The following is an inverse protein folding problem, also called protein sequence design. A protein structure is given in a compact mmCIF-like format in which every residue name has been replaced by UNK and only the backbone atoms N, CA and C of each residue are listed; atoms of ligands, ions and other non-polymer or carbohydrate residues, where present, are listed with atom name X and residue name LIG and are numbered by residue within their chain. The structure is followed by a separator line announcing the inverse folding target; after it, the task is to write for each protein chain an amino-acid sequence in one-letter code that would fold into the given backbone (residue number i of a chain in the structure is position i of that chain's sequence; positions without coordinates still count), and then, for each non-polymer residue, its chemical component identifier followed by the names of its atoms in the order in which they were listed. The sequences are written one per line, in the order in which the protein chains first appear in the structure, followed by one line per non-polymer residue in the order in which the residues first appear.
data_IF_483372619157
#
_entry.id   IF_483372619157
#
_cell.length_a   1.000
_cell.length_b   1.000
_cell.length_c   1.000
_cell.angle_alpha   90.00
_cell.angle_beta   90.00
_cell.angle_gamma   90.00
#
_symmetry.space_group_name_H-M   'P 1'
#
loop_
_entity.id
_entity.type
_entity.pdbx_description
1 polymer ?
#
# COMPACT_ATOMS: atom_id res chain seq x y z
N UNK A 1 -10.33 -4.92 -28.17
CA UNK A 1 -9.63 -5.67 -28.01
C UNK A 1 -9.04 -6.32 -26.55
N UNK A 2 -9.81 -7.18 -25.83
CA UNK A 2 -9.37 -7.39 -23.95
C UNK A 2 -7.98 -7.72 -24.48
N UNK A 3 -7.02 -7.80 -23.49
CA UNK A 3 -6.09 -8.02 -23.01
C UNK A 3 -5.92 -7.60 -21.60
N UNK A 4 -4.88 -8.73 -20.87
CA UNK A 4 -4.97 -8.93 -19.92
C UNK A 4 -3.47 -10.02 -19.35
N UNK A 5 -2.89 -9.58 -18.47
CA UNK A 5 -1.71 -10.12 -17.64
C UNK A 5 -1.77 -11.07 -17.04
N UNK A 6 -1.88 -12.56 -16.55
CA UNK A 6 -1.89 -13.25 -15.97
C UNK A 6 -0.71 -13.82 -15.29
N UNK A 7 -0.49 -14.06 -14.17
CA UNK A 7 0.88 -14.13 -13.23
C UNK A 7 0.51 -15.69 -12.77
N UNK A 8 1.17 -16.88 -12.40
CA UNK A 8 1.15 -18.01 -11.99
C UNK A 8 0.99 -17.70 -10.44
N UNK A 9 -0.12 -18.33 -9.74
CA UNK A 9 0.04 -17.77 -7.86
C UNK A 9 1.39 -18.59 -7.40
N UNK A 10 1.81 -19.73 -8.05
CA UNK A 10 2.74 -20.13 -7.37
C UNK A 10 3.89 -19.92 -7.94
N UNK A 11 4.14 -19.65 -9.12
CA UNK A 11 5.64 -19.29 -9.73
C UNK A 11 5.33 -17.76 -10.10
N UNK A 12 6.18 -16.54 -9.83
CA UNK A 12 5.50 -15.38 -10.59
C UNK A 12 6.50 -14.73 -11.20
N UNK A 13 7.33 -15.82 -12.05
CA UNK A 13 8.35 -15.93 -12.86
C UNK A 13 7.44 -16.28 -13.70
N UNK A 14 6.81 -17.22 -14.16
CA UNK A 14 5.27 -17.41 -14.91
C UNK A 14 4.30 -16.86 -15.10
N UNK A 15 4.64 -16.18 -16.84
CA UNK A 15 3.19 -15.10 -16.66
C UNK A 15 2.79 -15.23 -18.29
N UNK A 16 1.50 -15.20 -18.09
CA UNK A 16 1.08 -15.78 -20.03
C UNK A 16 -0.12 -14.22 -20.05
N UNK A 17 0.22 -13.28 -21.39
CA UNK A 17 -1.13 -12.48 -22.09
C UNK A 17 -1.82 -13.24 -22.77
N UNK A 18 -3.30 -12.24 -22.27
CA UNK A 18 -4.73 -13.25 -22.75
C UNK A 18 -5.24 -12.43 -23.73
N UNK A 19 -5.46 -12.69 -24.15
CA UNK A 19 -6.29 -11.97 -25.46
C UNK A 19 -7.79 -12.40 -25.59
N UNK A 20 -8.71 -11.49 -25.64
CA UNK A 20 -10.12 -11.80 -26.47
C UNK A 20 -11.00 -10.95 -26.45
N UNK A 21 -11.90 -10.68 -26.09
CA UNK A 21 -13.51 -9.89 -26.90
C UNK A 21 -13.80 -8.99 -25.32
N UNK A 22 -13.64 -7.44 -25.81
CA UNK A 22 -14.73 -6.98 -25.05
C UNK A 22 -15.33 -7.43 -24.67
N UNK A 23 -15.57 -7.19 -22.78
CA UNK A 23 -16.52 -7.63 -22.18
C UNK A 23 -17.53 -6.65 -22.63
N UNK A 24 -18.86 -6.90 -22.82
CA UNK A 24 -20.25 -5.79 -22.47
C UNK A 24 -20.81 -5.94 -21.38
N UNK A 25 -20.56 -4.55 -21.20
CA UNK A 25 -21.28 -4.34 -19.46
C UNK A 25 -22.55 -4.66 -19.99
N UNK A 26 -23.80 -5.23 -18.59
CA UNK A 26 -24.81 -5.63 -18.46
C UNK A 26 -25.76 -3.83 -17.77
N UNK A 27 -27.13 -4.09 -17.11
CA UNK A 27 -27.58 -3.01 -16.75
C UNK A 27 -27.18 -2.51 -14.94
N UNK A 28 -26.67 -1.29 -14.58
CA UNK A 28 -26.58 -1.10 -14.17
C UNK A 28 -24.57 -1.55 -13.64
N UNK A 29 -24.07 -1.51 -15.46
CA UNK A 29 -22.38 -1.69 -14.79
C UNK A 29 -21.71 -0.28 -16.00
N UNK A 30 -20.46 -0.35 -15.94
CA UNK A 30 -20.12 0.41 -17.13
C UNK A 30 -18.50 -0.21 -17.59
N UNK A 31 -17.84 -0.05 -18.51
CA UNK A 31 -16.90 -0.97 -19.20
C UNK A 31 -15.57 0.35 -19.04
N UNK A 32 -14.88 0.16 -18.16
CA UNK A 32 -13.39 1.02 -18.25
C UNK A 32 -12.10 0.58 -18.90
N UNK A 33 -11.89 1.50 -19.82
CA UNK A 33 -10.91 1.15 -20.34
C UNK A 33 -9.22 1.86 -19.53
N UNK A 34 -8.81 0.92 -19.27
CA UNK A 34 -7.44 1.15 -17.89
C UNK A 34 -6.69 1.90 -18.92
N UNK A 35 -6.08 3.47 -18.88
CA UNK A 35 -5.40 4.25 -19.38
C UNK A 35 -3.83 3.95 -18.88
N UNK A 36 -3.46 3.88 -17.48
CA UNK A 36 -1.92 3.64 -16.78
C UNK A 36 -2.13 3.28 -15.73
N UNK A 37 -1.04 3.01 -15.10
CA UNK A 37 -0.95 2.47 -13.89
C UNK A 37 0.02 2.38 -13.77
N UNK A 38 0.59 2.26 -12.02
CA UNK A 38 1.99 1.92 -11.57
C UNK A 38 2.56 0.47 -11.02
N UNK A 39 3.45 0.49 -11.56
CA UNK A 39 4.23 -0.87 -11.68
C UNK A 39 5.48 -0.41 -10.05
N UNK A 40 5.13 -0.92 -8.96
CA UNK A 40 6.08 -0.98 -7.96
C UNK A 40 6.17 -1.78 -7.00
N UNK A 41 7.46 -1.77 -6.10
CA UNK A 41 7.58 -3.57 -5.12
C UNK A 41 5.96 -3.61 -4.72
N UNK A 42 5.01 -3.08 -4.07
CA UNK A 42 3.53 -3.07 -3.63
C UNK A 42 3.33 -4.50 -4.24
N UNK A 43 3.10 -3.89 -5.74
CA UNK A 43 2.33 -4.93 -6.55
C UNK A 43 3.02 -6.82 -6.45
N UNK A 44 4.31 -6.71 -5.62
CA UNK A 44 4.77 -7.79 -5.69
C UNK A 44 4.47 -8.02 -4.15
N UNK A 45 3.79 -7.51 -3.09
CA UNK A 45 2.93 -7.48 -2.09
C UNK A 45 1.74 -8.15 -2.16
N UNK A 46 1.02 -7.75 -3.02
CA UNK A 46 -0.27 -7.97 -3.30
C UNK A 46 -0.15 -9.40 -3.90
N UNK A 47 0.54 -9.50 -4.88
CA UNK A 47 0.83 -11.26 -5.82
C UNK A 47 0.96 -11.95 -4.31
N UNK A 48 2.05 -11.74 -3.63
CA UNK A 48 2.72 -12.60 -2.36
C UNK A 48 1.67 -12.62 -1.75
N UNK A 49 0.72 -11.96 -1.27
CA UNK A 49 -0.04 -12.19 -0.26
C UNK A 49 -1.29 -12.39 -0.39
N UNK A 50 -1.75 -12.45 -2.09
CA UNK A 50 -3.18 -12.33 -2.42
C UNK A 50 -3.98 -13.46 -2.28
N UNK A 51 -3.55 -14.86 -1.92
CA UNK A 51 -4.44 -16.02 -1.46
C UNK A 51 -4.60 -15.23 0.42
N UNK A 52 -3.62 -14.65 1.25
CA UNK A 52 -4.26 -14.59 2.88
C UNK A 52 -5.06 -13.16 2.32
N UNK A 53 -4.52 -12.17 2.07
CA UNK A 53 -5.90 -10.86 2.05
C UNK A 53 -6.66 -10.69 0.98
N UNK A 54 -6.88 -11.72 0.06
CA UNK A 54 -8.10 -11.59 -1.01
C UNK A 54 -7.10 -10.88 -2.50
N UNK A 55 -6.32 -10.76 -2.45
CA UNK A 55 -6.04 -10.36 -3.66
C UNK A 55 -6.30 -10.30 -5.20
N UNK A 56 -5.91 -11.61 -5.43
CA UNK A 56 -6.63 -12.68 -6.21
C UNK A 56 -8.08 -12.52 -6.62
N UNK A 57 -8.90 -12.28 -5.59
CA UNK A 57 -10.65 -12.00 -5.39
C UNK A 57 -11.14 -10.76 -5.99
N UNK A 58 -10.11 -9.97 -6.19
CA UNK A 58 -10.89 -8.54 -6.36
C UNK A 58 -10.91 -8.44 -8.17
N UNK A 59 -10.17 -9.59 -9.16
CA UNK A 59 -9.97 -9.76 -10.61
C UNK A 59 -9.83 -11.19 -10.66
N UNK A 60 -10.74 -12.25 -10.38
CA UNK A 60 -11.14 -13.27 -10.47
C UNK A 60 -10.29 -13.66 -12.08
N UNK A 61 -9.47 -14.70 -12.34
CA UNK A 61 -9.15 -15.31 -13.69
C UNK A 61 -10.09 -16.24 -14.41
N UNK A 62 -10.65 -16.68 -13.39
CA UNK A 62 -11.66 -18.27 -13.56
C UNK A 62 -10.87 -19.83 -13.60
N UNK A 63 -9.58 -19.59 -13.74
CA UNK A 63 -8.60 -20.58 -14.22
C UNK A 63 -7.36 -21.10 -13.17
N UNK A 64 -7.41 -21.50 -12.70
CA UNK A 64 -5.81 -22.17 -11.64
C UNK A 64 -5.32 -22.11 -12.62
N UNK A 65 -3.73 -22.65 -12.43
CA UNK A 65 -3.32 -21.62 -11.02
C UNK A 65 -3.11 -19.71 -11.10
N UNK A 66 -4.11 -19.23 -12.37
CA UNK A 66 -3.51 -17.90 -12.72
C UNK A 66 -4.35 -16.65 -11.92
N UNK A 67 -3.61 -15.80 -11.67
CA UNK A 67 -4.28 -14.65 -10.89
C UNK A 67 -3.93 -13.46 -12.05
N UNK A 68 -4.62 -12.70 -11.74
CA UNK A 68 -4.39 -11.12 -11.72
C UNK A 68 -3.82 -10.11 -11.15
N UNK A 69 -2.65 -9.61 -10.90
CA UNK A 69 -2.28 -8.72 -9.83
C UNK A 69 -2.84 -7.43 -10.38
N UNK A 70 -3.49 -7.02 -9.13
CA UNK A 70 -4.10 -5.70 -8.47
C UNK A 70 -2.46 -4.48 -9.12
N UNK A 71 -3.55 -3.26 -9.17
CA UNK A 71 -2.21 -2.10 -9.87
C UNK A 71 -3.39 -0.64 -9.13
N UNK A 72 -2.83 0.55 -8.96
CA UNK A 72 -3.63 1.61 -8.62
C UNK A 72 -3.22 2.55 -10.03
N UNK A 73 -4.33 2.72 -10.63
CA UNK A 73 -4.35 3.86 -12.19
C UNK A 73 -5.01 4.41 -12.14
N UNK A 74 -5.42 4.87 -13.16
CA UNK A 74 -6.41 5.83 -13.70
C UNK A 74 -6.92 5.17 -15.23
N UNK A 75 -8.16 5.18 -14.56
CA UNK A 75 -9.44 4.48 -16.62
C UNK A 75 -10.22 5.44 -17.10
N UNK A 76 -10.77 5.26 -18.12
CA UNK A 76 -11.95 5.85 -18.66
C UNK A 76 -13.15 5.08 -19.04
N UNK A 77 -13.91 6.17 -18.57
CA UNK A 77 -15.69 5.03 -18.86
C UNK A 77 -15.88 5.13 -20.60
N UNK A 78 -15.62 4.12 -21.24
CA UNK A 78 -15.89 3.89 -22.28
C UNK A 78 -16.89 3.55 -23.62
N UNK A 79 -18.00 2.25 -21.93
CA UNK A 79 -19.72 2.32 -22.04
C UNK A 79 -20.08 2.35 -20.98
N UNK A 80 -21.29 2.54 -20.83
CA UNK A 80 -22.13 2.95 -19.53
C UNK A 80 -23.45 2.90 -19.66
N UNK A 81 -23.98 1.81 -18.60
CA UNK A 81 -25.27 1.47 -18.59
C UNK A 81 -25.74 2.05 -17.20
N UNK A 82 -24.87 3.07 -16.52
CA UNK A 82 -25.70 3.33 -15.19
C UNK A 82 -25.85 4.98 -15.58
N UNK A 83 -27.29 5.21 -14.90
CA UNK A 83 -27.66 6.76 -14.55
C UNK A 83 -26.42 7.37 -13.89
N UNK A 84 -26.00 8.54 -14.31
CA UNK A 84 -24.90 9.48 -13.49
C UNK A 84 -23.75 9.58 -13.82
N UNK A 85 -23.12 8.80 -14.64
CA UNK A 85 -21.96 8.38 -14.80
C UNK A 85 -21.90 8.38 -16.26
N UNK A 86 -21.44 9.20 -17.22
CA UNK A 86 -20.86 9.54 -18.44
C UNK A 86 -19.51 8.79 -18.98
N UNK A 87 -19.50 8.55 -20.47
CA UNK A 87 -18.68 8.24 -21.40
C UNK A 87 -17.74 9.50 -21.27
N UNK A 88 -16.55 8.75 -21.16
CA UNK A 88 -15.27 9.96 -20.80
C UNK A 88 -15.26 10.17 -19.92
N UNK A 89 -15.73 9.99 -18.32
CA UNK A 89 -15.50 10.15 -17.14
C UNK A 89 -13.81 9.30 -16.48
N UNK A 90 -13.26 10.11 -15.92
CA UNK A 90 -12.01 9.40 -15.70
C UNK A 90 -11.72 9.09 -14.01
N UNK A 91 -11.38 7.88 -13.93
CA UNK A 91 -11.48 6.98 -12.73
C UNK A 91 -10.17 6.52 -12.28
N UNK A 92 -9.81 7.06 -11.33
CA UNK A 92 -8.90 6.54 -9.80
C UNK A 92 -8.76 5.62 -9.17
N UNK A 93 -8.39 4.79 -9.29
CA UNK A 93 -8.82 3.92 -8.26
C UNK A 93 -7.66 2.17 -8.33
N UNK A 94 -8.24 1.00 -7.48
CA UNK A 94 -7.60 -0.40 -7.81
C UNK A 94 -7.62 -1.04 -8.57
N UNK A 95 -7.23 -0.69 -10.16
CA UNK A 95 -7.22 -1.99 -11.39
C UNK A 95 -6.55 -3.11 -11.45
N UNK A 96 -7.14 -4.11 -12.36
CA UNK A 96 -5.93 -5.17 -12.72
C UNK A 96 -5.10 -5.18 -13.42
N UNK A 97 -3.83 -6.00 -14.03
CA UNK A 97 -2.95 -5.49 -14.77
C UNK A 97 -3.79 -5.90 -16.35
N UNK A 98 -4.87 -5.28 -16.97
CA UNK A 98 -5.61 -5.54 -17.88
C UNK A 98 -5.75 -3.83 -18.96
N UNK A 99 -6.35 -4.57 -19.85
CA UNK A 99 -7.12 -2.82 -20.79
C UNK A 99 -8.29 -2.69 -20.47
N UNK A 100 -9.00 -3.50 -19.75
CA UNK A 100 -10.16 -3.30 -19.66
C UNK A 100 -11.01 -3.60 -18.18
N UNK A 101 -11.75 -3.33 -18.06
CA UNK A 101 -12.26 -3.94 -16.61
C UNK A 101 -14.13 -3.83 -16.77
N UNK A 102 -14.81 -4.44 -16.67
CA UNK A 102 -16.22 -3.96 -16.35
C UNK A 102 -16.40 -3.98 -14.66
N UNK A 103 -16.93 -3.15 -14.05
CA UNK A 103 -17.40 -2.29 -12.76
C UNK A 103 -19.43 -2.48 -12.67
N UNK A 104 -19.73 -2.47 -11.26
CA UNK A 104 -21.02 -2.09 -11.03
C UNK A 104 -20.43 -1.00 -10.17
N UNK A 105 -21.44 0.39 -10.34
CA UNK A 105 -21.16 1.18 -9.74
C UNK A 105 -22.15 1.18 -8.27
N UNK A 106 -22.08 1.48 -7.19
CA UNK A 106 -22.90 1.77 -6.27
C UNK A 106 -22.35 2.71 -5.60
N UNK A 107 -23.60 3.09 -4.73
CA UNK A 107 -22.83 4.56 -3.98
C UNK A 107 -22.73 5.76 -4.45
N UNK A 108 -22.68 6.18 -5.84
CA UNK A 108 -22.77 7.14 -6.63
C UNK A 108 -22.50 8.49 -5.45
N UNK A 109 -21.52 9.59 -5.67
CA UNK A 109 -21.59 10.74 -5.47
C UNK A 109 -20.41 11.47 -6.66
N UNK A 110 -20.50 12.89 -6.10
CA UNK A 110 -19.74 13.95 -7.42
C UNK A 110 -17.95 13.21 -7.45
N UNK A 111 -17.92 12.64 -6.08
CA UNK A 111 -16.57 12.72 -5.75
C UNK A 111 -15.96 10.92 -6.06
N UNK A 112 -17.08 10.24 -6.34
CA UNK A 112 -16.55 8.63 -6.41
C UNK A 112 -17.70 7.82 -5.99
N UNK A 113 -17.62 6.30 -6.06
CA UNK A 113 -18.28 5.57 -6.09
C UNK A 113 -17.92 4.12 -5.57
N UNK A 114 -18.47 3.17 -5.19
CA UNK A 114 -17.78 1.49 -4.36
C UNK A 114 -18.55 0.89 -5.63
N UNK A 115 -17.41 0.10 -5.78
CA UNK A 115 -17.57 -1.37 -7.14
C UNK A 115 -18.13 -2.45 -6.06
N UNK A 116 -19.85 -2.44 -6.98
CA UNK A 116 -20.50 -3.48 -6.08
C UNK A 116 -20.35 -5.06 -6.71
N UNK A 117 -19.60 -4.99 -7.38
CA UNK A 117 -19.46 -6.38 -8.04
C UNK A 117 -20.01 -7.35 -6.96
N UNK A 118 -19.91 -8.46 -7.11
CA UNK A 118 -20.34 -9.65 -6.19
C UNK A 118 -19.00 -10.20 -5.46
N UNK A 119 -18.17 -10.43 -6.31
CA UNK A 119 -16.86 -10.94 -5.22
C UNK A 119 -16.15 -10.07 -4.62
N UNK A 120 -16.23 -8.93 -5.10
CA UNK A 120 -15.68 -7.35 -4.03
C UNK A 120 -16.59 -7.85 -2.43
N UNK A 121 -17.78 -8.11 -2.41
CA UNK A 121 -18.59 -7.83 -1.26
C UNK A 121 -17.83 -8.32 0.22
N UNK A 122 -16.71 -9.26 -0.10
CA UNK A 122 -16.32 -9.91 1.24
C UNK A 122 -14.88 -9.13 1.02
N UNK A 123 -14.23 -8.64 0.39
CA UNK A 123 -12.59 -8.11 0.31
C UNK A 123 -12.83 -6.16 1.28
N UNK A 124 -11.37 -5.97 1.79
CA UNK A 124 -11.60 -4.77 2.52
C UNK A 124 -11.98 -3.88 1.54
N UNK A 125 -12.93 -2.86 2.44
CA UNK A 125 -14.10 -2.30 1.43
C UNK A 125 -12.99 -0.53 0.13
N UNK A 126 -11.97 -0.57 1.15
CA UNK A 126 -11.11 0.63 0.63
C UNK A 126 -10.47 -0.01 -1.06
N UNK A 127 -10.22 -0.98 -1.38
CA UNK A 127 -9.83 -1.47 -2.55
C UNK A 127 -11.14 -1.52 -3.69
N UNK A 128 -12.46 -1.20 -3.18
CA UNK A 128 -13.54 -1.10 -4.12
C UNK A 128 -13.96 0.25 -4.34
N UNK A 129 -13.17 1.31 -3.84
CA UNK A 129 -13.53 3.28 -3.82
C UNK A 129 -12.86 3.42 -5.27
N UNK A 130 -13.55 3.95 -6.07
CA UNK A 130 -12.86 4.88 -7.04
C UNK A 130 -13.28 6.16 -7.03
N UNK A 131 -12.27 7.01 -7.26
CA UNK A 131 -12.09 8.37 -7.13
C UNK A 131 -12.65 8.79 -8.52
N UNK A 132 -13.72 9.69 -8.69
CA UNK A 132 -13.99 10.27 -9.68
C UNK A 132 -13.34 11.95 -10.03
N UNK A 133 -12.03 11.69 -10.97
CA UNK A 133 -10.94 12.86 -10.64
C UNK A 133 -11.30 14.39 -11.25
N UNK A 134 -12.28 14.52 -12.15
CA UNK A 134 -13.78 15.36 -12.35
C UNK A 134 -13.48 16.18 -11.63
N UNK A 135 -14.28 16.14 -10.76
CA UNK A 135 -14.73 16.61 -9.34
C UNK A 135 -13.45 17.12 -8.35
N UNK A 136 -12.36 16.78 -8.76
CA UNK A 136 -11.16 17.15 -7.78
C UNK A 136 -10.49 18.47 -8.37
N UNK A 137 -9.45 19.52 -7.84
CA UNK A 137 -9.12 20.41 -8.04
C UNK A 137 -8.65 19.66 -9.14
N UNK A 138 -8.10 21.32 -10.04
CA UNK A 138 -7.42 21.24 -11.63
C UNK A 138 -5.86 20.38 -11.11
N UNK A 139 -5.48 21.48 -10.01
CA UNK A 139 -3.90 20.85 -9.57
C UNK A 139 -3.55 18.91 -9.56
N UNK A 140 -4.90 18.39 -9.16
CA UNK A 140 -4.75 16.90 -8.85
C UNK A 140 -5.33 16.07 -10.06
N UNK A 141 -6.16 17.32 -10.92
CA UNK A 141 -6.42 16.35 -12.07
C UNK A 141 -4.84 15.93 -12.94
N UNK A 142 -4.03 16.91 -12.81
CA UNK A 142 -2.39 17.06 -13.57
C UNK A 142 -1.64 16.00 -13.14
N UNK A 143 -1.99 15.79 -11.80
CA UNK A 143 -0.80 14.44 -11.40
C UNK A 143 -1.52 13.04 -11.12
N UNK A 144 -1.95 12.50 -12.32
CA UNK A 144 -2.58 11.44 -12.20
C UNK A 144 -1.02 10.54 -12.77
N UNK A 145 0.13 10.33 -13.57
CA UNK A 145 0.65 9.88 -13.85
C UNK A 145 1.79 9.42 -11.90
N UNK A 146 1.63 10.74 -11.26
CA UNK A 146 2.68 10.92 -9.80
C UNK A 146 1.53 9.97 -8.86
N UNK A 147 -0.22 9.79 -9.12
CA UNK A 147 -1.01 9.52 -7.96
C UNK A 147 -0.86 8.10 -8.27
N UNK A 148 -0.88 7.32 -9.23
CA UNK A 148 -0.70 6.36 -9.66
C UNK A 148 0.98 5.38 -8.68
N UNK A 149 1.84 6.54 -8.69
CA UNK A 149 2.96 6.30 -8.31
C UNK A 149 3.01 6.10 -6.68
N UNK A 150 2.86 7.73 -6.23
CA UNK A 150 2.88 7.65 -4.85
C UNK A 150 1.64 7.70 -4.02
N UNK A 151 0.61 7.88 -4.52
CA UNK A 151 -0.54 7.82 -3.72
C UNK A 151 -1.13 6.37 -2.81
N UNK A 152 -0.77 5.48 -3.26
CA UNK A 152 -0.98 4.20 -2.46
C UNK A 152 -0.23 4.03 -1.29
N UNK A 153 1.40 4.34 -1.69
CA UNK A 153 2.50 4.37 -0.92
C UNK A 153 2.52 5.61 0.23
N UNK A 154 2.12 6.47 -0.08
CA UNK A 154 1.94 7.87 0.71
C UNK A 154 1.11 7.38 1.79
N UNK A 155 -0.41 6.99 1.28
CA UNK A 155 -1.56 6.63 2.02
C UNK A 155 -0.71 5.17 3.11
N UNK A 156 -0.13 4.75 3.03
CA UNK A 156 0.72 3.75 4.13
C UNK A 156 1.36 4.30 5.11
N UNK A 157 2.10 4.95 4.40
CA UNK A 157 2.71 5.79 5.73
C UNK A 157 2.08 6.76 6.25
N UNK A 158 0.86 7.90 5.69
CA UNK A 158 -0.11 8.37 6.62
C UNK A 158 -1.00 7.08 7.68
N UNK A 159 -1.13 5.76 7.20
CA UNK A 159 -1.23 5.05 7.91
C UNK A 159 -0.68 4.25 9.31
N UNK A 160 0.55 4.19 8.58
CA UNK A 160 1.63 3.67 9.93
C UNK A 160 1.80 5.36 11.12
N UNK A 161 1.82 6.16 10.53
CA UNK A 161 1.93 7.34 11.15
C UNK A 161 0.45 7.62 12.01
N UNK A 162 -0.77 7.44 11.56
CA UNK A 162 -1.80 7.42 12.37
C UNK A 162 -1.84 6.14 13.80
N UNK A 163 -1.50 4.77 13.27
CA UNK A 163 -1.54 3.58 14.21
C UNK A 163 -0.43 4.07 15.36
N UNK A 164 0.38 4.61 14.91
CA UNK A 164 1.74 4.78 16.18
C UNK A 164 1.43 5.89 16.74
N UNK A 165 0.65 6.94 16.54
CA UNK A 165 0.06 7.99 16.94
C UNK A 165 -0.90 7.40 18.04
N UNK A 166 -2.45 6.09 17.32
CA UNK A 166 -2.98 6.13 18.16
C UNK A 166 -2.23 5.06 19.85
N UNK A 167 -1.34 4.58 19.50
CA UNK A 167 -0.73 3.93 20.55
C UNK A 167 0.50 4.81 21.16
N UNK A 168 0.09 6.41 21.41
CA UNK A 168 1.11 7.20 21.80
C UNK A 168 2.48 6.72 21.72
N UNK A 169 2.94 6.64 20.25
CA UNK A 169 4.02 6.26 19.95
C UNK A 169 5.04 5.03 20.65
N UNK A 170 4.40 4.38 21.28
CA UNK A 170 4.55 3.29 22.20
C UNK A 170 5.94 3.77 23.63
N UNK A 171 5.56 5.07 23.41
CA UNK A 171 6.21 5.62 24.63
C UNK A 171 8.05 5.62 23.77
N UNK A 172 8.18 5.17 22.60
CA UNK A 172 9.48 5.70 21.71
C UNK A 172 10.21 6.77 21.92
N UNK A 173 11.39 7.01 22.23
CA UNK A 173 12.44 8.47 21.73
C UNK A 173 12.85 8.06 20.62
N UNK A 174 12.73 7.10 19.91
CA UNK A 174 13.13 7.25 18.13
C UNK A 174 12.55 6.46 17.43
N UNK A 175 12.25 7.01 16.30
CA UNK A 175 11.47 5.86 15.05
C UNK A 175 12.37 5.46 14.10
N UNK A 176 12.88 4.07 13.95
CA UNK A 176 13.37 3.63 13.08
C UNK A 176 13.03 3.14 11.65
N UNK A 177 13.40 3.56 10.54
CA UNK A 177 12.49 3.35 9.47
C UNK A 177 13.45 2.41 8.49
N UNK A 178 13.30 1.43 8.20
CA UNK A 178 14.18 0.17 7.19
C UNK A 178 13.22 0.71 5.79
N UNK A 179 14.07 0.51 4.82
CA UNK A 179 14.13 0.94 3.35
C UNK A 179 14.39 2.47 3.49
N UNK A 180 14.33 3.34 3.83
CA UNK A 180 14.35 4.73 4.16
C UNK A 180 14.38 5.10 2.83
N UNK A 181 14.65 5.11 1.68
CA UNK A 181 15.00 5.68 0.36
C UNK A 181 13.24 4.63 -0.41
N UNK A 182 12.83 3.91 -0.05
CA UNK A 182 11.63 3.66 -0.53
C UNK A 182 10.27 5.08 -0.32
N UNK A 183 9.42 4.72 -0.92
CA UNK A 183 8.50 5.55 -0.94
C UNK A 183 7.36 5.33 -0.08
N UNK A 184 7.39 4.22 0.44
CA UNK A 184 6.45 3.76 2.10
C UNK A 184 7.51 4.98 2.85
N UNK A 185 8.87 4.54 3.20
CA UNK A 185 9.91 4.76 3.69
C UNK A 185 9.91 6.52 4.56
N UNK A 186 9.90 7.19 2.98
CA UNK A 186 9.85 8.42 3.06
C UNK A 186 9.24 9.35 3.63
N UNK A 187 7.86 8.57 3.01
CA UNK A 187 6.10 9.05 3.35
C UNK A 187 5.75 9.05 5.14
N UNK A 188 6.39 7.58 5.16
CA UNK A 188 5.97 7.13 6.61
C UNK A 188 6.92 7.76 7.54
N UNK A 189 8.20 8.70 7.40
CA UNK A 189 8.65 9.71 7.98
C UNK A 189 8.20 10.90 8.11
N UNK A 190 7.97 11.55 7.05
CA UNK A 190 7.23 12.72 6.67
C UNK A 190 5.97 12.85 7.27
N UNK A 191 5.31 11.94 7.64
CA UNK A 191 4.04 11.65 8.96
C UNK A 191 4.16 11.62 9.67
N UNK A 192 5.00 10.70 10.14
CA UNK A 192 5.09 10.30 11.79
C UNK A 192 5.93 11.85 12.07
N UNK A 193 6.34 12.96 11.36
CA UNK A 193 7.21 14.22 11.90
C UNK A 193 5.92 14.98 12.24
N UNK A 194 4.41 14.96 10.92
CA UNK A 194 3.93 16.01 10.84
C UNK A 194 2.51 15.25 12.18
N UNK A 195 2.28 14.20 12.06
CA UNK A 195 1.42 13.79 13.21
C UNK A 195 2.10 14.26 14.77
N UNK A 196 3.16 14.48 15.12
CA UNK A 196 3.65 15.55 16.16
C UNK A 196 4.65 14.70 16.88
N UNK A 197 5.06 13.60 16.58
CA UNK A 197 6.11 12.57 17.20
C UNK A 197 7.80 13.53 17.11
N UNK A 198 7.65 14.24 18.45
CA UNK A 198 9.20 14.78 18.75
C UNK A 198 10.20 14.03 18.86
N UNK A 199 10.41 12.57 19.49
CA UNK A 199 11.38 11.99 18.68
C UNK A 199 12.62 12.43 17.83
N UNK A 200 13.72 11.27 17.63
CA UNK A 200 14.60 10.72 16.78
C UNK A 200 14.25 10.28 15.43
N UNK A 201 13.70 10.74 14.32
CA UNK A 201 13.16 9.98 13.09
C UNK A 201 14.59 9.82 12.57
N UNK A 202 15.12 8.24 12.05
CA UNK A 202 16.20 6.97 12.22
C UNK A 202 15.98 6.39 10.30
N UNK A 203 16.54 7.26 9.45
CA UNK A 203 16.58 6.24 8.13
C UNK A 203 17.54 5.23 8.01
N UNK A 204 16.97 4.18 7.97
CA UNK A 204 17.64 3.16 7.29
C UNK A 204 17.74 2.71 6.30
N UNK A 205 19.36 2.59 5.56
CA UNK A 205 19.04 1.83 4.23
C UNK A 205 20.25 1.59 3.72
N UNK A 206 20.79 1.19 2.40
CA UNK A 206 21.70 0.83 1.53
C UNK A 206 22.84 1.53 1.06
N UNK A 207 23.78 1.75 1.41
CA UNK A 207 24.64 2.74 1.83
C UNK A 207 25.00 3.39 0.34
N UNK A 208 24.65 2.67 -1.09
CA UNK A 208 24.41 3.52 -2.49
C UNK A 208 23.11 4.59 -2.14
N UNK A 209 22.10 4.43 -1.11
CA UNK A 209 20.91 5.15 -1.38
C UNK A 209 21.40 6.35 -0.19
N UNK A 210 22.33 6.53 0.50
CA UNK A 210 22.52 7.30 1.77
C UNK A 210 22.30 8.71 1.36
N UNK A 211 22.97 9.29 0.57
CA UNK A 211 23.03 10.56 0.49
C UNK A 211 21.87 10.67 -0.23
N UNK A 212 21.04 10.34 -1.29
CA UNK A 212 19.85 10.49 -1.98
C UNK A 212 18.90 10.63 -0.50
N UNK A 213 18.79 9.74 0.07
CA UNK A 213 18.12 9.62 1.51
C UNK A 213 18.00 10.72 2.58
N UNK A 214 19.35 11.46 2.67
CA UNK A 214 19.60 12.41 3.54
C UNK A 214 18.95 13.68 2.31
N UNK A 215 18.90 13.43 1.31
CA UNK A 215 18.40 14.85 0.54
C UNK A 215 17.49 14.97 0.20
N UNK A 216 16.29 13.79 0.87
CA UNK A 216 14.97 14.11 1.00
C UNK A 216 14.66 14.95 2.15
N UNK A 217 15.60 15.07 3.14
CA UNK A 217 15.12 16.23 4.08
C UNK A 217 13.71 15.35 5.47
N UNK A 218 13.60 14.13 5.06
CA UNK A 218 12.84 13.47 6.03
C UNK A 218 12.92 12.94 7.43
N UNK A 219 14.51 12.53 7.93
CA UNK A 219 14.79 12.22 8.33
C UNK A 219 16.02 12.79 9.07
N UNK A 220 16.18 12.53 10.67
CA UNK A 220 16.94 13.81 11.68
C UNK A 220 18.69 12.83 11.30
N UNK A 221 18.48 11.51 11.52
CA UNK A 221 19.99 10.68 10.56
C UNK A 221 19.65 9.71 9.70
N UNK A 222 20.52 9.72 8.80
CA UNK A 222 19.99 8.65 7.88
C UNK A 222 21.15 7.23 8.42
N UNK A 223 21.62 6.04 8.27
CA UNK A 223 22.34 5.62 8.93
C UNK A 223 22.28 3.74 7.61
N UNK A 224 23.41 3.57 7.47
CA UNK A 224 23.63 2.26 6.14
C UNK A 224 23.73 1.17 7.01
N UNK A 225 22.90 -0.03 6.12
CA UNK A 225 22.46 -1.28 6.93
C UNK A 225 23.84 -1.48 7.61
N UNK A 226 25.29 -1.40 7.14
CA UNK A 226 26.00 -1.83 7.52
C UNK A 226 26.62 -0.73 9.15
N UNK A 227 26.45 0.08 9.13
CA UNK A 227 26.00 0.80 10.63
C UNK A 227 25.10 0.75 11.30
N UNK A 228 24.25 -0.05 11.73
CA UNK A 228 23.05 -0.25 12.61
C UNK A 228 23.25 -0.37 13.58
N UNK A 229 24.40 -0.78 14.46
CA UNK A 229 25.18 -0.52 15.98
C UNK A 229 25.61 0.53 16.09
N UNK A 230 25.70 1.05 15.40
CA UNK A 230 25.69 2.96 15.81
C UNK A 230 24.41 3.69 16.07
N UNK A 231 23.05 3.31 16.23
CA UNK A 231 22.34 3.31 16.74
C UNK A 231 22.02 3.53 18.41
N UNK A 232 21.67 4.88 18.95
CA UNK A 232 21.34 4.69 20.31
C UNK A 232 20.62 3.72 20.59
N UNK A 233 20.76 2.73 21.63
CA UNK A 233 19.86 1.99 22.75
C UNK A 233 19.15 2.42 23.19
N UNK A 234 18.16 3.12 22.54
CA UNK A 234 17.11 3.51 23.50
C UNK A 234 15.41 3.50 22.73
N UNK A 235 14.57 3.61 23.71
CA UNK A 235 12.62 2.96 23.03
C UNK A 235 12.46 3.45 21.72
N UNK A 236 12.54 2.10 21.17
CA UNK A 236 12.27 2.56 19.64
C UNK A 236 11.31 2.20 18.88
N UNK A 237 10.41 2.51 18.36
CA UNK A 237 9.48 1.58 17.06
C UNK A 237 10.54 1.51 15.89
N UNK A 238 10.14 0.11 15.47
CA UNK A 238 11.18 -0.34 14.39
C UNK A 238 9.65 -0.45 13.10
N UNK A 239 9.69 0.21 12.02
CA UNK A 239 9.30 0.29 10.94
C UNK A 239 9.78 -0.55 9.48
N UNK A 240 9.80 -2.11 9.72
CA UNK A 240 10.58 -2.91 8.31
C UNK A 240 9.52 -2.77 7.37
N UNK A 241 10.00 -2.23 6.55
CA UNK A 241 10.09 -2.02 4.68
C UNK A 241 10.56 -3.11 4.07
N UNK A 242 11.69 -2.94 4.67
CA UNK A 242 12.75 -4.03 3.65
C UNK A 242 12.20 -5.86 3.77
N UNK A 243 12.16 -6.26 5.04
CA UNK A 243 11.45 -7.18 5.32
C UNK A 243 13.00 -8.19 5.14
N UNK A 244 13.99 -7.53 5.75
CA UNK A 244 15.17 -8.29 5.89
C UNK A 244 15.58 -9.01 7.11
N UNK A 245 15.24 -10.12 7.20
CA UNK A 245 15.50 -10.66 8.69
C UNK A 245 16.81 -10.67 9.48
N UNK A 246 18.19 -10.48 8.44
CA UNK A 246 19.20 -9.94 9.14
C UNK A 246 19.26 -8.79 9.58
N UNK A 247 18.92 -7.90 8.71
CA UNK A 247 18.99 -6.12 9.47
C UNK A 247 17.75 -6.16 10.60
N UNK A 248 16.33 -7.14 10.70
CA UNK A 248 15.98 -6.81 11.89
C UNK A 248 16.34 -7.84 13.00
N UNK A 249 16.79 -8.91 12.49
CA UNK A 249 17.67 -9.49 13.64
C UNK A 249 18.72 -8.64 14.17
N UNK A 250 19.69 -8.04 13.48
CA UNK A 250 20.66 -7.19 14.50
C UNK A 250 20.09 -6.30 14.95
N UNK A 251 19.06 -5.48 14.38
CA UNK A 251 18.35 -4.45 15.08
C UNK A 251 18.04 -5.22 16.72
N UNK A 252 16.91 -5.62 16.51
CA UNK A 252 16.81 -6.57 17.99
C UNK A 252 17.55 -6.91 18.98
N UNK A 253 18.78 -7.58 18.32
CA UNK A 253 19.86 -7.67 19.17
C UNK A 253 20.35 -6.45 19.99
N UNK A 254 20.56 -5.49 18.84
CA UNK A 254 21.28 -4.26 19.31
C UNK A 254 20.28 -3.43 20.43
N UNK A 255 19.23 -3.21 19.87
CA UNK A 255 18.81 -2.71 20.87
C UNK A 255 17.54 -3.51 22.37
N UNK A 256 17.85 -4.87 22.20
CA UNK A 256 17.44 -5.57 23.13
C UNK A 256 16.14 -5.17 23.55
N UNK A 257 15.34 -4.97 24.87
CA UNK A 257 13.97 -5.01 25.06
C UNK A 257 13.56 -3.13 24.99
N UNK A 258 14.31 -2.64 24.56
CA UNK A 258 14.75 -1.13 23.67
C UNK A 258 13.68 -1.22 22.26
N UNK A 259 13.66 -2.68 22.05
CA UNK A 259 12.73 -2.65 20.43
C UNK A 259 11.49 -2.16 20.97
N UNK A 260 10.36 -1.20 21.07
CA UNK A 260 8.94 -1.45 22.21
C UNK A 260 7.83 -1.74 20.89
N UNK A 261 8.38 -1.54 19.79
CA UNK A 261 7.23 -2.01 18.45
C UNK A 261 7.74 -2.39 17.73
N UNK A 262 7.70 -3.09 16.59
CA UNK A 262 8.28 -3.70 15.53
C UNK A 262 6.87 -4.34 14.52
N UNK A 263 7.09 -3.17 13.21
CA UNK A 263 6.01 -2.77 12.34
C UNK A 263 6.29 -3.79 10.86
N UNK A 264 5.92 -5.06 10.57
CA UNK A 264 6.40 -5.51 8.88
C UNK A 264 5.47 -5.09 8.10
N UNK A 265 5.86 -4.32 7.17
CA UNK A 265 5.50 -3.49 6.46
C UNK A 265 4.68 -4.36 4.52
N UNK A 266 6.25 -5.21 4.49
CA UNK A 266 5.77 -5.39 2.61
C UNK A 266 6.49 -6.53 2.54
N UNK A 267 6.85 -7.08 3.49
CA UNK A 267 7.15 -8.81 3.03
C UNK A 267 6.89 -9.93 2.78
N UNK A 268 7.75 -10.03 1.56
CA UNK A 268 7.32 -11.17 0.55
C UNK A 268 7.44 -12.49 0.84
N UNK A 269 7.99 -12.77 1.98
CA UNK A 269 8.15 -14.27 3.09
C UNK A 269 7.28 -14.44 3.78
N UNK A 270 6.36 -14.57 4.28
CA UNK A 270 5.43 -14.92 4.72
C UNK A 270 6.41 -15.68 6.01
N UNK A 271 6.51 -16.91 5.31
CA UNK A 271 6.86 -18.13 5.95
C UNK A 271 8.01 -17.60 7.24
N UNK A 272 8.91 -16.59 6.96
CA UNK A 272 10.31 -16.11 7.88
C UNK A 272 9.44 -15.01 9.14
N UNK A 273 8.10 -14.74 9.07
CA UNK A 273 7.64 -13.31 9.96
C UNK A 273 8.08 -13.59 11.49
N UNK A 274 7.77 -14.89 12.05
CA UNK A 274 8.25 -15.16 13.40
C UNK A 274 10.38 -15.63 13.62
N UNK A 275 10.46 -15.69 12.77
CA UNK A 275 11.94 -16.33 12.97
C UNK A 275 13.28 -15.17 12.84
N UNK A 276 13.98 -15.43 13.84
CA UNK A 276 15.44 -14.63 13.61
C UNK A 276 16.10 -15.37 12.87
N UNK A 277 17.09 -15.26 12.29
CA UNK A 277 18.50 -15.63 11.66
C UNK A 277 18.65 -16.82 11.88
N UNK A 278 18.49 -17.31 13.26
CA UNK A 278 18.55 -18.89 14.02
C UNK A 278 17.33 -19.15 14.73
N UNK A 279 16.09 -18.67 14.12
CA UNK A 279 15.13 -19.26 14.39
C UNK A 279 14.80 -18.98 15.76
N UNK A 280 15.25 -18.53 16.80
CA UNK A 280 15.14 -18.09 18.29
C UNK A 280 13.88 -16.78 18.33
N UNK A 281 14.18 -16.77 19.80
CA UNK A 281 12.99 -15.30 19.63
C UNK A 281 13.78 -14.44 19.69
N UNK A 282 12.89 -13.02 18.80
CA UNK A 282 13.60 -11.92 18.99
C UNK A 282 13.44 -10.74 20.10
N UNK A 283 14.80 -10.37 20.72
CA UNK A 283 14.39 -9.63 22.10
C UNK A 283 13.86 -8.10 21.74
N UNK A 284 12.73 -7.84 22.81
CA UNK A 284 11.80 -6.90 22.71
C UNK A 284 11.00 -6.77 22.11
N UNK A 285 9.46 -6.40 21.71
CA UNK A 285 9.01 -6.78 20.25
C UNK A 285 8.79 -7.48 19.70
N UNK A 286 7.74 -8.59 19.67
CA UNK A 286 7.48 -9.72 18.89
C UNK A 286 7.14 -8.58 17.57
N UNK A 287 7.49 -9.05 16.53
CA UNK A 287 7.16 -8.22 15.04
C UNK A 287 5.97 -8.56 14.72
N UNK A 288 5.25 -7.69 14.27
CA UNK A 288 3.65 -7.35 14.20
C UNK A 288 3.49 -7.15 12.24
N UNK A 289 2.68 -7.61 11.68
CA UNK A 289 2.53 -7.28 10.40
C UNK A 289 1.45 -6.33 10.44
N UNK A 290 1.92 -5.34 9.65
CA UNK A 290 1.42 -4.10 9.49
C UNK A 290 0.15 -4.53 8.39
N UNK A 291 -1.23 -4.19 8.57
CA UNK A 291 -2.55 -4.47 7.55
C UNK A 291 -3.11 -3.37 7.66
N UNK A 292 -2.58 -2.09 7.01
CA UNK A 292 -3.12 -1.24 6.81
C UNK A 292 -5.28 -0.58 6.44
N UNK A 293 -5.87 -2.28 6.11
CA UNK A 293 -7.24 -2.16 6.29
C UNK A 293 -7.55 -1.99 7.57
N UNK A 294 -7.19 -2.63 8.40
CA UNK A 294 -7.09 -2.90 10.20
C UNK A 294 -7.40 -1.42 10.68
N UNK A 295 -6.11 -0.89 10.52
CA UNK A 295 -6.46 0.39 11.21
C UNK A 295 -7.50 1.35 10.34
N UNK A 296 -7.84 1.40 9.53
CA UNK A 296 -8.42 1.96 8.19
C UNK A 296 -9.88 1.83 9.00
N UNK A 297 -10.22 0.66 8.57
CA UNK A 297 -11.76 0.13 9.51
C UNK A 297 -12.17 0.66 10.65
N UNK A 298 -10.64 0.30 11.85
CA UNK A 298 -10.72 0.52 13.29
C UNK A 298 -11.64 2.38 12.90
N UNK A 299 -10.24 3.41 12.45
CA UNK A 299 -10.83 4.82 12.10
C UNK A 299 -11.89 5.20 11.12
N UNK A 300 -12.33 4.58 10.36
CA UNK A 300 -13.97 4.70 10.01
C UNK A 300 -15.07 4.54 10.68
N UNK A 301 -14.75 3.09 11.55
CA UNK A 301 -15.82 3.23 13.07
C UNK A 301 -15.93 4.31 13.75
N UNK A 302 -14.33 5.07 14.32
CA UNK A 302 -14.49 5.76 15.02
C UNK A 302 -15.09 7.25 14.62
N UNK A 303 -14.61 7.51 13.60
CA UNK A 303 -14.15 9.22 12.56
C UNK A 303 -15.46 8.79 11.43
N UNK A 304 -15.99 7.85 10.92
CA UNK A 304 -17.10 7.72 10.07
C UNK A 304 -16.68 7.28 8.54
N UNK A 305 -17.26 6.75 8.11
CA UNK A 305 -17.13 5.75 6.89
C UNK A 305 -16.41 6.71 6.05
N UNK A 306 -14.84 5.81 5.48
CA UNK A 306 -14.02 7.43 4.26
C UNK A 306 -13.26 8.56 5.53
N UNK A 307 -13.48 8.35 6.29
CA UNK A 307 -12.69 9.47 7.36
C UNK A 307 -11.36 9.42 7.40
N UNK A 308 -10.98 8.70 7.04
CA UNK A 308 -9.29 8.01 7.31
C UNK A 308 -8.53 8.65 5.71
N UNK A 309 -9.74 7.57 5.01
CA UNK A 309 -8.96 8.16 3.50
C UNK A 309 -9.09 9.27 2.94
N UNK A 310 -10.36 10.20 3.27
CA UNK A 310 -10.21 11.66 3.04
C UNK A 310 -9.18 12.47 3.74
N UNK A 311 -8.74 11.89 4.64
CA UNK A 311 -7.62 12.93 5.91
C UNK A 311 -6.63 12.18 5.03
N UNK A 312 -5.87 11.04 4.97
CA UNK A 312 -4.46 10.53 4.15
C UNK A 312 -4.67 11.40 2.41
N UNK A 313 -5.42 11.59 1.89
CA UNK A 313 -6.21 11.90 0.02
C UNK A 313 -5.40 13.22 0.70
N UNK A 314 -6.20 14.04 1.59
CA UNK A 314 -5.58 15.59 2.03
C UNK A 314 -4.05 15.90 1.96
N UNK A 315 -3.45 14.77 3.21
CA UNK A 315 -2.52 15.47 3.21
C UNK A 315 -0.82 14.88 2.25
N UNK A 316 -1.39 13.75 1.57
CA UNK A 316 -0.79 13.53 0.47
C UNK A 316 -0.64 14.31 -1.03
#
# INVERSE_FOLDING_TARGET
MLREMWVDRTDYYHTRVVDGDLPTPGEGEILVAIDKFAMTANNVTYAASGDMFGYWQFYPTGEDPWGKVTVWGIGEVVESRVDGISVGERLYGFFPMGSHVVMAPAELSERGFTDAMAHRQALPGLYNHYARTQAEPAELQQLEDQRCIFFPLFMTGYVIADLLLDSDWCGAQQAVIGSASSKTGFSAAAFIRAAGFEGTLIGLTGEQNAAFTEGLGCYDRVVPYGQLEALSNQPSVYIDIAGDVDVRSRLHRHLEDHAVRTLLVGATHWDQFAKSVDGGALPGSEPEVFFAPAQIEKRDAEWGRGAMMSKAYAAA
#
